data_IF_248373278460
#
_entry.id   IF_248373278460
#
_cell.length_a   1.000
_cell.length_b   1.000
_cell.length_c   1.000
_cell.angle_alpha   90.00
_cell.angle_beta   90.00
_cell.angle_gamma   90.00
#
_symmetry.space_group_name_H-M   'P 1'
#
loop_
_entity.id
_entity.type
_entity.pdbx_description
1 polymer ?
#
# COMPACT_ATOMS: atom_id res chain seq x y z
N UNK A 1 20.45 8.52 -12.35
CA UNK A 1 20.74 7.41 -11.56
C UNK A 1 20.21 6.41 -11.75
N UNK A 2 20.64 5.21 -11.85
CA UNK A 2 19.92 3.95 -11.72
C UNK A 2 19.74 3.92 -10.43
N UNK A 3 18.28 3.19 -10.21
CA UNK A 3 18.07 3.04 -8.60
C UNK A 3 19.15 1.39 -8.32
N UNK A 4 19.18 1.50 -7.01
CA UNK A 4 19.85 -0.04 -6.61
C UNK A 4 18.05 -0.97 -6.69
N UNK A 5 18.47 -2.28 -6.76
CA UNK A 5 17.73 -2.98 -6.58
C UNK A 5 16.82 -3.18 -5.67
N UNK A 6 17.37 -2.99 -4.26
CA UNK A 6 17.10 -2.77 -3.02
C UNK A 6 15.95 -1.67 -3.06
N UNK A 7 15.88 -0.31 -3.68
CA UNK A 7 15.34 1.39 -3.94
C UNK A 7 14.13 0.82 -4.59
N UNK A 8 14.32 -0.25 -5.89
CA UNK A 8 13.26 -0.23 -6.46
C UNK A 8 12.13 -1.74 -5.81
N UNK A 9 12.43 -2.31 -4.93
CA UNK A 9 11.88 -3.36 -4.36
C UNK A 9 11.42 -2.17 -2.98
N UNK A 10 11.53 -1.36 -2.60
CA UNK A 10 11.21 -0.22 -1.26
C UNK A 10 10.10 0.43 -2.08
N UNK A 11 10.44 1.29 -3.21
CA UNK A 11 9.54 1.74 -4.09
C UNK A 11 8.01 1.33 -3.95
N UNK A 12 7.97 -0.33 -4.43
CA UNK A 12 7.42 -0.82 -4.64
C UNK A 12 6.16 -1.45 -3.93
N UNK A 13 7.50 -1.58 -2.41
CA UNK A 13 6.37 -1.89 -1.20
C UNK A 13 5.58 -0.83 -0.95
N UNK A 14 6.17 0.76 -0.96
CA UNK A 14 5.28 1.62 -0.38
C UNK A 14 4.56 1.94 -1.74
N UNK A 15 4.05 2.14 -2.89
CA UNK A 15 3.47 2.27 -3.49
C UNK A 15 1.77 1.52 -3.31
N UNK A 16 2.52 -0.18 -3.31
CA UNK A 16 1.26 -1.24 -2.88
C UNK A 16 0.31 -0.89 -1.28
N UNK A 17 1.31 -0.30 -0.66
CA UNK A 17 0.02 0.47 0.56
C UNK A 17 -0.65 1.18 -0.10
N UNK A 18 -1.08 2.10 -1.01
CA UNK A 18 -2.24 2.55 -1.65
C UNK A 18 -3.39 1.63 -1.76
N UNK A 19 -3.08 -0.10 -1.17
CA UNK A 19 -4.45 -1.00 -1.92
C UNK A 19 -5.09 -0.92 -0.42
N UNK A 20 -3.82 -1.25 0.99
CA UNK A 20 -4.18 -1.44 2.06
C UNK A 20 -4.73 -0.29 2.60
N UNK A 21 -4.51 1.17 2.42
CA UNK A 21 -5.06 2.00 2.47
C UNK A 21 -6.65 2.42 2.30
N UNK A 22 -7.05 1.45 1.01
CA UNK A 22 -8.18 1.78 0.39
C UNK A 22 -9.19 0.41 1.39
N UNK A 23 -8.33 -0.63 1.83
CA UNK A 23 -9.34 -1.56 2.55
C UNK A 23 -9.67 -0.74 3.68
N UNK A 24 -8.66 -0.34 4.30
CA UNK A 24 -8.56 0.22 5.92
C UNK A 24 -9.91 1.45 5.88
N UNK A 25 -9.70 2.16 5.12
CA UNK A 25 -10.66 3.22 4.95
C UNK A 25 -12.17 2.77 4.75
N UNK A 26 -12.45 1.38 3.99
CA UNK A 26 -13.62 0.79 3.72
C UNK A 26 -14.22 0.36 4.57
N UNK A 27 -13.21 -0.08 5.67
CA UNK A 27 -13.60 -0.67 6.90
C UNK A 27 -13.70 0.51 7.95
N UNK A 28 -13.04 1.70 7.89
CA UNK A 28 -13.75 2.80 8.97
C UNK A 28 -14.56 3.60 8.49
N UNK A 29 -15.12 3.47 7.54
CA UNK A 29 -16.14 4.43 6.56
C UNK A 29 -17.86 4.28 7.46
N UNK A 30 -17.71 2.70 7.90
CA UNK A 30 -19.20 2.80 9.04
C UNK A 30 -19.08 3.46 10.35
N UNK A 31 -17.25 3.45 10.87
CA UNK A 31 -17.27 4.05 12.25
C UNK A 31 -16.90 5.62 12.26
N UNK A 32 -17.44 6.39 11.01
CA UNK A 32 -16.35 7.74 10.87
C UNK A 32 -17.42 8.67 11.73
N UNK A 33 -18.85 8.29 12.03
CA UNK A 33 -19.68 9.18 13.43
C UNK A 33 -19.96 8.50 14.20
N UNK A 34 -19.62 7.92 14.20
CA UNK A 34 -19.72 6.61 15.80
C UNK A 34 -18.92 7.61 16.74
N UNK A 35 -17.33 8.41 16.90
CA UNK A 35 -17.12 9.04 17.55
C UNK A 35 -16.30 10.22 17.07
N UNK A 36 -15.76 11.20 17.73
CA UNK A 36 -15.11 12.42 17.21
C UNK A 36 -13.65 11.76 16.85
N UNK A 37 -13.20 10.79 17.67
CA UNK A 37 -12.14 9.92 17.96
C UNK A 37 -12.09 8.95 16.45
N UNK A 38 -12.98 8.83 15.88
CA UNK A 38 -13.39 7.81 14.68
C UNK A 38 -13.23 8.64 13.41
N UNK A 39 -13.92 9.45 13.94
CA UNK A 39 -13.92 11.14 12.73
C UNK A 39 -12.77 11.69 12.48
N UNK A 40 -12.02 11.81 13.38
CA UNK A 40 -10.43 12.34 13.41
C UNK A 40 -9.60 11.54 12.54
N UNK A 41 -9.40 10.01 12.77
CA UNK A 41 -8.74 8.55 12.45
C UNK A 41 -8.72 8.61 10.93
N UNK A 42 -10.62 8.93 10.63
CA UNK A 42 -10.79 8.44 9.20
C UNK A 42 -10.02 9.59 8.22
N UNK A 43 -10.58 10.84 9.01
CA UNK A 43 -9.86 11.78 8.09
C UNK A 43 -8.90 11.66 7.78
N UNK A 44 -7.69 11.75 9.15
CA UNK A 44 -6.19 11.31 8.81
C UNK A 44 -5.72 10.21 7.68
N UNK A 45 -6.85 9.44 7.64
CA UNK A 45 -6.72 8.18 6.53
C UNK A 45 -6.94 8.18 5.42
N UNK A 46 -7.75 9.57 5.44
CA UNK A 46 -8.18 10.13 4.24
C UNK A 46 -7.24 10.55 3.49
N UNK A 47 -6.48 11.63 4.13
CA UNK A 47 -5.27 12.62 3.79
C UNK A 47 -4.10 11.71 3.29
N UNK A 48 -4.00 10.64 4.14
CA UNK A 48 -2.70 9.81 3.40
C UNK A 48 -3.19 9.27 2.46
N UNK A 49 -4.68 8.53 2.08
CA UNK A 49 -4.68 8.35 0.81
C UNK A 49 -4.59 9.37 -0.74
N UNK A 50 -5.27 10.29 -0.51
CA UNK A 50 -5.39 11.45 -0.97
C UNK A 50 -3.80 11.95 -1.68
N UNK A 51 -2.41 11.72 -1.07
CA UNK A 51 -1.25 11.62 -1.68
C UNK A 51 -0.96 10.23 -2.65
N UNK A 52 -1.65 9.09 -2.29
CA UNK A 52 -1.44 7.98 -3.29
C UNK A 52 -2.38 7.98 -4.55
N UNK A 53 -2.87 9.14 -4.80
CA UNK A 53 -4.53 9.29 -5.53
C UNK A 53 -3.67 8.76 -7.02
N UNK A 54 -2.18 9.52 -7.18
CA UNK A 54 -1.63 9.25 -8.37
C UNK A 54 -0.64 8.18 -8.75
N UNK A 55 -0.42 7.11 -7.19
CA UNK A 55 0.30 5.97 -7.74
C UNK A 55 -0.90 5.27 -8.03
N UNK A 56 -0.53 4.21 -9.65
CA UNK A 56 -1.09 3.40 -10.02
C UNK A 56 -0.55 2.21 -9.86
N UNK A 57 -1.21 0.62 -9.50
CA UNK A 57 -0.85 -0.06 -9.09
C UNK A 57 -1.94 -1.29 -9.73
N UNK A 58 -1.07 -2.18 -10.77
CA UNK A 58 -1.57 -2.83 -11.78
C UNK A 58 -1.13 -4.29 -11.43
N UNK A 59 -2.05 -5.48 -11.98
CA UNK A 59 -1.46 -6.69 -11.82
C UNK A 59 -0.69 -7.30 -13.01
N UNK A 60 -0.19 -7.95 -13.55
CA UNK A 60 0.37 -8.84 -14.51
C UNK A 60 0.33 -10.37 -14.55
N UNK A 61 -0.89 -10.79 -14.78
CA UNK A 61 -1.40 -12.48 -14.89
C UNK A 61 -0.65 -13.48 -15.40
N UNK A 62 0.63 -13.93 -15.08
CA UNK A 62 1.69 -14.59 -15.79
C UNK A 62 0.74 -15.93 -15.61
N UNK A 63 1.18 -17.04 -16.42
CA UNK A 63 0.80 -18.27 -16.96
C UNK A 63 0.68 -19.26 -15.88
N UNK A 64 -0.06 -20.01 -15.53
CA UNK A 64 -0.12 -20.90 -14.19
C UNK A 64 0.78 -22.13 -14.27
N UNK A 65 1.60 -21.76 -13.39
CA UNK A 65 2.39 -23.53 -13.25
C UNK A 65 2.03 -24.33 -12.15
N UNK A 66 1.68 -25.74 -13.46
CA UNK A 66 1.56 -27.00 -12.17
C UNK A 66 2.77 -27.61 -11.84
N UNK A 67 2.88 -27.61 -10.72
CA UNK A 67 3.78 -28.23 -9.92
C UNK A 67 3.69 -28.92 -8.76
N UNK A 68 4.26 -30.37 -8.77
CA UNK A 68 3.98 -31.43 -7.33
C UNK A 68 4.51 -30.74 -6.23
N UNK A 69 3.57 -30.76 -5.61
CA UNK A 69 4.06 -30.68 -3.69
C UNK A 69 4.94 -31.92 -2.77
N UNK A 70 5.42 -31.48 -1.72
CA UNK A 70 6.15 -31.94 -1.31
C UNK A 70 5.56 -33.41 -0.99
N UNK A 71 4.46 -33.76 -1.01
CA UNK A 71 3.26 -34.59 -0.79
C UNK A 71 2.86 -35.45 -2.29
N UNK A 72 3.44 -34.97 -3.20
CA UNK A 72 2.93 -36.12 -4.77
C UNK A 72 1.70 -35.12 -5.41
N UNK A 73 1.41 -34.16 -4.33
CA UNK A 73 0.02 -33.39 -5.56
C UNK A 73 0.37 -32.39 -6.43
N UNK A 74 -0.50 -32.33 -7.27
CA UNK A 74 -0.28 -31.56 -7.81
C UNK A 74 -1.03 -29.95 -8.00
N UNK A 75 -0.18 -29.11 -7.71
CA UNK A 75 -0.57 -27.79 -7.32
C UNK A 75 -0.26 -26.68 -8.54
N UNK A 76 -1.52 -25.95 -8.82
CA UNK A 76 -1.66 -24.95 -9.83
C UNK A 76 -0.75 -24.23 -8.71
N UNK A 77 0.09 -22.88 -9.23
CA UNK A 77 0.60 -22.14 -8.55
C UNK A 77 0.34 -20.65 -10.04
N UNK A 78 -0.83 -20.01 -9.30
CA UNK A 78 -0.92 -18.66 -9.69
C UNK A 78 0.15 -17.33 -9.85
N UNK A 79 0.72 -17.40 -10.59
CA UNK A 79 2.00 -15.98 -10.35
C UNK A 79 1.23 -15.17 -11.12
N UNK A 80 1.57 -13.81 -10.10
CA UNK A 80 1.23 -12.32 -10.49
C UNK A 80 2.14 -11.41 -9.90
N UNK A 81 2.41 -11.07 -11.14
CA UNK A 81 2.95 -9.86 -10.80
C UNK A 81 2.56 -8.14 -10.62
N UNK A 82 3.11 -7.87 -9.58
CA UNK A 82 2.46 -6.33 -9.07
C UNK A 82 3.60 -5.31 -9.83
N UNK A 83 2.92 -4.19 -10.75
CA UNK A 83 3.71 -3.26 -11.49
C UNK A 83 3.13 -1.67 -10.82
N UNK A 84 4.26 -1.12 -9.77
CA UNK A 84 3.78 0.34 -9.19
C UNK A 84 4.44 1.19 -10.12
N UNK A 85 3.52 2.17 -10.99
CA UNK A 85 3.96 2.94 -11.68
C UNK A 85 3.43 4.71 -10.42
N UNK A 86 4.90 5.28 -10.22
CA UNK A 86 4.92 6.55 -9.26
C UNK A 86 6.21 7.20 -9.72
N UNK A 87 6.10 9.00 -9.45
CA UNK A 87 7.19 9.48 -10.00
C UNK A 87 7.85 9.72 -8.52
N UNK A 88 8.97 10.19 -8.47
CA UNK A 88 10.19 10.43 -7.68
C UNK A 88 9.53 11.65 -6.37
N UNK A 89 8.48 12.43 -7.07
CA UNK A 89 7.89 13.58 -6.29
C UNK A 89 6.58 12.98 -5.28
N UNK A 90 6.31 11.95 -5.82
CA UNK A 90 5.13 11.16 -5.12
C UNK A 90 5.76 10.37 -3.75
N UNK A 91 6.91 9.82 -4.10
CA UNK A 91 7.62 9.00 -3.49
C UNK A 91 8.13 9.84 -2.28
N UNK A 92 8.67 11.12 -2.20
CA UNK A 92 9.09 11.82 -1.76
C UNK A 92 7.91 12.73 -0.62
N UNK A 93 6.80 13.03 -1.17
CA UNK A 93 5.50 12.84 -0.60
C UNK A 93 5.04 12.45 0.57
N UNK A 94 5.05 11.14 0.06
CA UNK A 94 4.00 9.84 0.48
C UNK A 94 5.37 9.58 2.22
N UNK A 95 6.74 10.13 1.75
CA UNK A 95 7.97 9.48 3.24
C UNK A 95 7.55 11.34 3.88
N UNK A 96 7.38 12.31 3.55
CA UNK A 96 7.42 13.26 4.23
C UNK A 96 5.90 13.14 4.87
N UNK A 97 4.75 12.74 4.64
CA UNK A 97 3.76 12.28 5.04
C UNK A 97 4.28 11.12 6.50
N UNK A 98 4.48 10.03 6.31
CA UNK A 98 4.66 9.38 6.85
C UNK A 98 5.69 10.08 8.31
N UNK A 99 6.26 10.59 7.85
CA UNK A 99 6.85 11.32 9.07
C UNK A 99 6.38 12.26 9.79
N UNK A 100 5.51 12.75 9.38
CA UNK A 100 4.18 14.01 9.85
C UNK A 100 3.43 13.31 10.69
N UNK A 101 2.46 11.82 9.99
CA UNK A 101 1.60 11.29 11.16
C UNK A 101 2.61 10.40 11.80
N UNK A 102 3.67 9.85 11.96
CA UNK A 102 4.38 9.44 12.79
C UNK A 102 4.48 10.36 13.90
N UNK A 103 5.28 11.38 13.70
CA UNK A 103 5.76 12.53 14.93
C UNK A 103 4.13 12.93 15.36
N UNK A 104 2.86 12.96 14.76
CA UNK A 104 1.65 13.18 15.47
C UNK A 104 1.51 12.06 16.89
N UNK A 105 1.51 10.65 16.40
CA UNK A 105 1.45 9.37 16.78
C UNK A 105 2.02 9.55 18.29
N UNK A 106 3.72 10.02 17.84
CA UNK A 106 4.72 9.91 19.49
C UNK A 106 4.27 11.27 19.90
N UNK A 107 4.11 11.98 19.48
CA UNK A 107 4.15 13.44 20.35
C UNK A 107 2.24 13.65 21.32
N UNK A 108 1.50 12.57 20.89
CA UNK A 108 0.17 12.36 21.26
C UNK A 108 0.47 11.68 23.05
N UNK A 109 1.49 11.22 23.22
CA UNK A 109 1.60 10.25 24.43
C UNK A 109 2.31 11.30 25.15
#
# INVERSE_FOLDING_TARGET
MALSHDDEILRDRIGEQKIILGDLLMLLRPYRASSEEYGSLYDMMEQIRAKYAGVKVSYKLAEPETREDKEGRLVMVQNEESIVEMTDDQLAEIAALSKEVRNKLISGN
#
